data_IF_124589599765
#
_entry.id   IF_124589599765
#
_cell.length_a   1.000
_cell.length_b   1.000
_cell.length_c   1.000
_cell.angle_alpha   90.00
_cell.angle_beta   90.00
_cell.angle_gamma   90.00
#
_symmetry.space_group_name_H-M   'P 1'
#
loop_
_entity.id
_entity.type
_entity.pdbx_description
1 polymer ?
#
# COMPACT_ATOMS: atom_id res chain seq x y z
N UNK A 1 25.61 2.36 9.56
CA UNK A 1 25.04 0.87 9.28
C UNK A 1 23.42 1.62 8.31
N UNK A 2 23.65 1.70 7.21
CA UNK A 2 22.06 2.57 7.24
C UNK A 2 21.22 1.53 7.09
N UNK A 3 19.98 1.28 7.99
CA UNK A 3 19.23 0.15 8.13
C UNK A 3 18.04 0.85 6.80
N UNK A 4 18.04 -0.33 6.05
CA UNK A 4 16.55 -0.11 4.99
C UNK A 4 15.41 -0.48 6.12
N UNK A 5 14.89 1.12 6.32
CA UNK A 5 13.69 1.14 7.22
C UNK A 5 12.60 0.55 6.97
N UNK A 6 12.54 0.56 5.71
CA UNK A 6 11.34 -0.05 4.58
C UNK A 6 10.24 1.20 4.59
N UNK A 7 10.85 2.14 4.31
CA UNK A 7 9.92 3.58 4.23
C UNK A 7 9.21 3.25 2.59
N UNK A 8 7.73 3.83 2.71
CA UNK A 8 7.29 3.64 1.37
C UNK A 8 7.58 4.80 0.61
N UNK A 9 8.18 4.24 -0.95
CA UNK A 9 8.38 5.38 -2.04
C UNK A 9 6.88 5.87 -2.77
N UNK A 10 6.04 4.68 -2.76
CA UNK A 10 4.70 4.93 -3.28
C UNK A 10 3.68 4.40 -3.11
N UNK A 11 2.33 5.22 -2.67
CA UNK A 11 1.20 4.32 -2.15
C UNK A 11 0.23 4.22 -3.37
N UNK A 12 -0.47 3.08 -3.75
CA UNK A 12 -1.30 3.33 -4.80
C UNK A 12 -2.65 2.07 -4.33
N UNK A 13 -3.70 2.28 -4.28
CA UNK A 13 -5.08 2.25 -4.28
C UNK A 13 -6.10 2.20 -5.43
N UNK A 14 -6.99 0.80 -5.62
CA UNK A 14 -8.21 0.75 -6.23
C UNK A 14 -9.06 0.45 -5.76
N UNK A 15 -10.76 0.71 -6.12
CA UNK A 15 -11.69 0.19 -5.89
C UNK A 15 -12.05 -0.77 -6.71
N UNK A 16 -13.37 -1.74 -6.97
CA UNK A 16 -13.59 -2.88 -7.64
C UNK A 16 -14.68 -1.65 -8.68
N UNK A 17 -14.98 -0.36 -8.28
CA UNK A 17 -15.82 0.43 -9.20
C UNK A 17 -14.98 1.98 -9.57
N UNK A 18 -13.63 1.24 -9.67
CA UNK A 18 -12.46 2.08 -10.67
C UNK A 18 -12.38 3.93 -9.94
N UNK A 19 -12.44 4.07 -8.79
CA UNK A 19 -11.67 4.84 -8.13
C UNK A 19 -10.14 4.72 -7.44
N UNK A 20 -9.72 5.44 -8.03
CA UNK A 20 -7.93 5.10 -7.68
C UNK A 20 -7.21 6.29 -6.96
N UNK A 21 -6.24 6.19 -6.08
CA UNK A 21 -5.33 7.13 -5.55
C UNK A 21 -3.64 6.53 -5.66
N UNK A 22 -2.97 7.53 -5.52
CA UNK A 22 -2.12 7.11 -6.31
C UNK A 22 -1.13 8.31 -5.06
N UNK A 23 0.20 8.06 -4.60
CA UNK A 23 0.65 9.15 -4.01
C UNK A 23 2.13 8.34 -3.78
N UNK A 24 3.30 9.16 -4.39
CA UNK A 24 4.64 9.36 -4.52
C UNK A 24 5.40 9.99 -3.38
N UNK A 25 6.14 9.60 -2.38
CA UNK A 25 6.58 9.75 -0.90
C UNK A 25 8.13 9.98 -1.11
N UNK A 26 8.45 11.12 -0.84
CA UNK A 26 9.96 11.45 -0.31
C UNK A 26 10.64 10.44 0.63
N UNK A 27 11.37 9.79 -0.10
CA UNK A 27 12.23 8.68 1.56
C UNK A 27 13.17 9.20 1.90
N UNK A 28 13.90 9.28 3.30
CA UNK A 28 14.81 9.76 4.05
C UNK A 28 16.47 9.27 3.01
N UNK A 29 16.68 8.00 2.46
CA UNK A 29 17.58 7.43 1.93
C UNK A 29 17.01 6.78 0.29
N UNK A 30 17.96 7.77 -0.63
CA UNK A 30 17.75 7.05 -2.14
C UNK A 30 18.62 6.55 -2.48
N UNK A 31 17.97 4.78 -2.06
CA UNK A 31 19.10 3.45 -2.27
C UNK A 31 18.60 3.29 -4.22
N UNK A 32 19.60 3.07 -4.39
CA UNK A 32 20.08 2.23 -5.68
C UNK A 32 19.51 0.85 -5.51
N UNK A 33 18.80 0.69 -4.35
CA UNK A 33 18.09 -0.63 -4.36
C UNK A 33 16.46 -0.27 -4.95
N UNK A 34 16.11 0.36 -4.77
CA UNK A 34 14.54 0.81 -5.15
C UNK A 34 14.22 0.47 -6.67
N UNK A 35 13.09 -0.43 -6.82
CA UNK A 35 12.84 -1.00 -8.41
C UNK A 35 12.51 0.22 -9.22
N UNK A 36 11.90 1.62 -8.26
CA UNK A 36 11.16 2.70 -9.17
C UNK A 36 11.92 4.09 -8.94
N UNK A 37 13.25 4.09 -7.59
CA UNK A 37 13.83 5.57 -7.44
C UNK A 37 14.94 4.94 -8.96
N UNK A 38 15.14 3.62 -9.13
CA UNK A 38 16.71 3.45 -10.22
C UNK A 38 15.82 3.82 -11.62
N UNK A 39 14.84 3.84 -11.70
CA UNK A 39 13.83 4.15 -13.26
C UNK A 39 13.58 5.67 -13.64
N UNK A 40 13.54 6.36 -12.57
CA UNK A 40 13.28 8.19 -12.30
C UNK A 40 14.75 8.56 -11.88
N UNK A 41 14.87 9.85 -12.74
CA UNK A 41 15.90 10.28 -12.74
C UNK A 41 15.61 11.26 -11.83
N UNK A 42 16.85 11.93 -10.58
CA UNK A 42 16.80 12.08 -9.46
C UNK A 42 16.08 13.76 -9.35
N UNK A 43 16.39 14.35 -10.68
CA UNK A 43 15.70 15.83 -11.09
C UNK A 43 13.92 15.49 -10.77
N UNK A 44 13.82 14.39 -11.39
CA UNK A 44 12.06 14.45 -11.96
C UNK A 44 11.36 13.86 -10.32
N UNK A 45 12.43 12.88 -9.54
CA UNK A 45 11.66 12.25 -8.13
C UNK A 45 11.41 13.85 -7.31
N UNK A 46 12.40 14.23 -7.46
CA UNK A 46 12.34 15.61 -6.20
C UNK A 46 11.30 16.24 -6.86
N UNK A 47 10.86 16.56 -7.86
CA UNK A 47 9.69 17.45 -8.38
C UNK A 47 8.09 16.64 -8.26
N UNK A 48 8.40 15.14 -8.07
CA UNK A 48 7.06 14.30 -7.94
C UNK A 48 6.83 13.99 -6.36
N UNK A 49 7.51 14.18 -5.38
CA UNK A 49 7.51 13.30 -4.10
C UNK A 49 6.87 14.34 -3.40
N UNK A 50 5.70 14.03 -2.81
CA UNK A 50 5.24 14.81 -1.50
C UNK A 50 5.77 14.27 -0.18
N UNK A 51 5.32 14.91 0.98
CA UNK A 51 5.83 14.62 2.26
C UNK A 51 5.23 12.93 2.66
N UNK A 52 6.09 12.20 3.56
CA UNK A 52 5.24 11.03 3.62
C UNK A 52 3.47 11.16 4.47
N UNK A 53 3.55 11.93 5.84
CA UNK A 53 3.13 12.68 6.17
C UNK A 53 1.62 12.92 5.33
N UNK A 54 1.73 14.04 4.03
CA UNK A 54 0.95 14.77 3.66
C UNK A 54 -0.21 13.51 2.83
N UNK A 55 1.05 12.76 2.16
CA UNK A 55 0.54 11.29 1.05
C UNK A 55 -0.34 10.74 1.89
N UNK A 56 -0.21 10.52 3.42
CA UNK A 56 -0.92 9.57 4.48
C UNK A 56 -2.48 9.90 4.70
N UNK A 57 -2.45 11.23 5.15
CA UNK A 57 -3.44 11.73 5.23
C UNK A 57 -4.46 12.42 4.16
N UNK A 58 -3.88 12.56 2.90
CA UNK A 58 -4.92 12.72 1.77
C UNK A 58 -5.19 10.99 1.35
N UNK A 59 -4.44 10.14 1.54
CA UNK A 59 -5.22 8.72 1.55
C UNK A 59 -6.32 8.30 2.73
N UNK A 60 -6.19 8.71 3.86
CA UNK A 60 -7.45 8.32 4.51
C UNK A 60 -8.61 9.19 4.07
N UNK A 61 -8.27 10.67 4.04
CA UNK A 61 -9.09 11.68 3.66
C UNK A 61 -10.03 11.19 2.09
N UNK A 62 -8.95 10.39 1.07
CA UNK A 62 -9.56 9.69 -0.21
C UNK A 62 -10.54 8.06 0.60
N UNK A 63 -9.85 7.64 1.26
CA UNK A 63 -10.93 6.71 2.08
C UNK A 63 -12.02 7.14 2.57
N UNK A 64 -12.21 8.38 3.32
CA UNK A 64 -13.47 8.89 4.08
C UNK A 64 -14.63 9.39 3.16
N UNK A 65 -13.91 9.99 1.98
CA UNK A 65 -14.59 10.48 0.86
C UNK A 65 -15.13 8.76 0.23
N UNK A 66 -14.74 7.83 0.00
CA UNK A 66 -14.94 6.98 -0.86
C UNK A 66 -16.59 6.54 0.32
N UNK A 67 -16.30 5.91 1.75
CA UNK A 67 -17.57 5.90 2.71
C UNK A 67 -19.05 6.86 2.67
N UNK A 68 -18.44 8.03 2.16
CA UNK A 68 -19.46 9.12 2.52
C UNK A 68 -20.24 8.89 1.19
N UNK A 69 -19.69 9.04 -0.17
CA UNK A 69 -20.33 8.98 -1.44
C UNK A 69 -21.07 7.57 -1.36
N UNK A 70 -20.72 6.24 -0.72
CA UNK A 70 -21.43 4.87 -0.65
C UNK A 70 -22.59 5.51 0.28
N UNK A 71 -22.41 5.93 1.71
CA UNK A 71 -23.59 6.15 2.54
C UNK A 71 -24.83 7.19 1.87
N UNK A 72 -24.32 8.18 1.20
CA UNK A 72 -25.26 8.88 0.30
C UNK A 72 -26.34 8.44 -0.56
N UNK A 73 -26.20 7.17 -0.63
CA UNK A 73 -26.73 5.96 -1.70
C UNK A 73 -27.30 4.55 -0.80
N UNK A 74 -26.56 4.66 0.63
CA UNK A 74 -27.35 3.43 1.13
C UNK A 74 -27.51 3.89 2.06
N UNK A 75 -28.63 2.66 3.06
CA UNK A 75 -28.95 2.91 4.70
C UNK A 75 -28.01 1.78 5.54
N UNK A 76 -26.86 1.36 4.77
CA UNK A 76 -25.77 0.78 5.49
C UNK A 76 -24.51 1.70 5.90
N UNK A 77 -24.31 1.50 6.97
CA UNK A 77 -22.87 1.89 7.29
C UNK A 77 -21.37 0.99 6.43
N UNK A 78 -21.07 1.55 5.76
CA UNK A 78 -19.94 0.91 4.94
C UNK A 78 -18.90 0.86 5.43
N UNK A 79 -17.93 -0.56 5.48
CA UNK A 79 -16.94 -0.61 5.76
C UNK A 79 -16.03 -0.90 4.56
N UNK A 80 -14.50 -0.16 5.21
CA UNK A 80 -13.79 -0.41 3.92
C UNK A 80 -12.82 -1.85 4.45
N UNK A 81 -12.93 -2.52 3.37
CA UNK A 81 -11.85 -3.46 3.58
C UNK A 81 -10.49 -3.11 2.27
N UNK A 82 -9.15 -2.78 2.59
CA UNK A 82 -8.17 -2.91 2.35
C UNK A 82 -6.83 -4.02 2.11
N UNK A 83 -7.27 -4.49 0.74
CA UNK A 83 -6.66 -5.86 -0.17
C UNK A 83 -5.40 -5.69 -0.33
N UNK A 84 -4.23 -6.49 -0.03
CA UNK A 84 -2.90 -6.40 -0.80
C UNK A 84 -2.93 -7.79 -1.40
N UNK A 85 -2.13 -8.06 -2.55
CA UNK A 85 -2.09 -8.80 -3.85
C UNK A 85 -0.80 -9.36 -3.59
N UNK A 86 -0.13 -8.99 -2.89
CA UNK A 86 1.74 -9.67 -2.66
C UNK A 86 2.00 -9.89 -0.71
N UNK A 87 2.46 -11.31 -0.88
CA UNK A 87 1.86 -12.14 0.33
C UNK A 87 2.55 -11.05 1.98
N UNK A 88 1.84 -11.87 2.61
CA UNK A 88 2.41 -11.58 4.35
C UNK A 88 2.11 -10.31 5.12
N UNK A 89 0.99 -10.00 4.89
CA UNK A 89 0.74 -8.42 5.85
C UNK A 89 1.70 -7.96 5.59
N UNK A 90 2.76 -7.25 4.71
CA UNK A 90 4.23 -6.95 4.54
C UNK A 90 3.28 -5.20 4.76
N UNK A 91 2.67 -5.32 3.18
CA UNK A 91 2.29 -3.67 2.43
C UNK A 91 1.61 -3.44 3.67
N UNK A 92 0.50 -4.01 4.48
CA UNK A 92 -0.36 -3.48 5.35
C UNK A 92 0.32 -2.86 6.52
N UNK A 93 1.47 -3.48 7.22
CA UNK A 93 2.03 -3.27 7.98
C UNK A 93 3.07 -1.63 7.61
N UNK A 94 3.52 -1.31 6.67
CA UNK A 94 4.15 -0.59 6.38
C UNK A 94 3.52 0.97 6.18
N UNK A 95 2.18 0.57 5.91
CA UNK A 95 1.02 1.55 5.35
C UNK A 95 1.26 2.35 7.11
N UNK A 96 0.49 0.99 7.90
CA UNK A 96 0.31 1.35 9.82
C UNK A 96 1.10 1.62 9.95
N UNK A 97 2.86 1.37 9.66
CA UNK A 97 3.81 1.87 10.66
C UNK A 97 3.85 3.15 9.92
N UNK A 98 3.81 3.72 8.86
CA UNK A 98 4.28 5.20 8.52
C UNK A 98 3.02 6.17 8.80
N UNK A 99 1.92 5.80 9.08
CA UNK A 99 0.68 6.88 9.60
C UNK A 99 1.05 6.90 10.91
N UNK A 100 1.60 5.80 11.44
CA UNK A 100 1.57 6.06 13.21
C UNK A 100 2.72 6.93 13.47
N UNK A 101 4.15 6.19 12.94
CA UNK A 101 5.05 6.98 12.65
C UNK A 101 5.14 9.18 12.48
N UNK A 102 3.57 9.32 11.60
CA UNK A 102 3.51 10.48 11.44
C UNK A 102 2.39 11.16 12.01
N UNK A 103 1.71 10.00 13.24
CA UNK A 103 0.66 10.48 14.15
C UNK A 103 -0.73 10.33 13.29
N UNK A 104 -0.93 9.76 12.28
CA UNK A 104 -2.04 9.47 11.41
C UNK A 104 -2.84 8.45 12.01
N UNK A 105 -3.81 8.61 12.54
CA UNK A 105 -4.91 7.57 12.93
C UNK A 105 -5.79 7.02 11.27
N UNK A 106 -5.63 5.61 11.34
CA UNK A 106 -6.31 4.55 10.38
C UNK A 106 -7.60 4.73 11.04
N UNK A 107 -8.64 4.84 9.53
CA UNK A 107 -9.84 5.00 9.79
C UNK A 107 -10.26 3.14 10.69
N UNK A 108 -11.37 3.06 10.91
CA UNK A 108 -11.59 1.88 11.03
C UNK A 108 -12.36 0.80 9.67
N UNK A 109 -11.02 0.00 9.38
CA UNK A 109 -10.80 -0.57 7.88
C UNK A 109 -10.96 -2.27 8.59
N UNK A 110 -10.97 -3.34 7.88
CA UNK A 110 -10.61 -4.59 7.92
C UNK A 110 -9.47 -5.08 6.88
N UNK A 111 -8.04 -5.31 7.34
CA UNK A 111 -7.22 -5.56 6.50
C UNK A 111 -6.97 -7.43 5.79
N UNK A 112 -7.15 -7.16 4.69
CA UNK A 112 -7.00 -8.42 3.67
C UNK A 112 -5.35 -8.83 2.92
N UNK A 113 -5.50 -9.82 3.33
CA UNK A 113 -4.32 -10.27 1.92
C UNK A 113 -4.96 -11.64 1.10
N UNK A 114 -5.11 -11.55 0.13
CA UNK A 114 -5.13 -12.48 -1.12
C UNK A 114 -4.67 -13.31 -1.19
N UNK A 115 -2.72 -12.99 -0.71
CA UNK A 115 -2.30 -14.74 -1.15
C UNK A 115 -2.78 -15.62 0.10
N UNK A 116 -3.12 -14.86 1.16
CA UNK A 116 -3.42 -15.93 2.47
C UNK A 116 -4.87 -16.66 2.35
N UNK A 117 -5.30 -15.55 1.55
CA UNK A 117 -7.15 -16.17 0.68
C UNK A 117 -6.99 -17.47 0.16
N UNK A 118 -6.14 -17.11 -1.16
CA UNK A 118 -6.04 -17.81 -2.19
C UNK A 118 -5.49 -19.58 -2.01
N UNK A 119 -4.22 -19.05 -0.85
CA UNK A 119 -4.15 -20.68 -0.23
C UNK A 119 -5.00 -21.39 -0.19
N UNK A 120 -5.76 -20.30 1.53
CA UNK A 120 -6.76 -21.21 2.04
C UNK A 120 -8.14 -22.32 0.60
N UNK A 121 -8.33 -21.21 -0.20
CA UNK A 121 -9.20 -21.60 -1.23
C UNK A 121 -8.79 -22.56 -2.46
N UNK A 122 -7.53 -22.68 -2.29
CA UNK A 122 -6.98 -23.83 -3.26
C UNK A 122 -6.74 -25.15 -2.60
N UNK A 123 -6.65 -24.87 -1.17
CA UNK A 123 -6.52 -25.89 -0.18
C UNK A 123 -4.94 -26.54 -0.32
N UNK A 124 -4.15 -27.81 0.27
CA UNK A 124 -3.22 -27.94 0.40
C UNK A 124 -3.00 -28.83 -0.74
N UNK A 125 -3.58 -29.45 -1.45
CA UNK A 125 -3.36 -29.65 -3.06
C UNK A 125 -3.58 -29.03 -4.36
N UNK A 126 -2.42 -28.40 -4.61
CA UNK A 126 -1.89 -28.32 -5.91
C UNK A 126 -0.89 -27.21 -5.79
N UNK A 127 0.65 -27.21 -5.99
CA UNK A 127 1.38 -26.26 -6.19
C UNK A 127 1.15 -25.35 -6.92
N UNK A 128 0.15 -24.00 -6.75
CA UNK A 128 -0.39 -22.52 -7.32
C UNK A 128 0.98 -21.93 -7.26
N UNK A 129 1.91 -22.36 -7.72
CA UNK A 129 2.48 -21.39 -8.01
C UNK A 129 1.91 -20.12 -8.59
N UNK A 130 2.02 -18.82 -7.63
CA UNK A 130 1.63 -17.62 -8.02
C UNK A 130 2.70 -16.87 -9.22
N UNK A 131 2.09 -16.88 -10.04
CA UNK A 131 3.26 -15.97 -11.44
C UNK A 131 4.07 -15.42 -10.51
N UNK A 132 5.09 -15.16 -10.83
CA UNK A 132 6.56 -15.21 -10.74
C UNK A 132 6.91 -14.31 -10.84
N UNK A 133 6.01 -12.81 -10.70
CA UNK A 133 6.48 -11.49 -10.75
C UNK A 133 8.13 -11.72 -9.83
N UNK A 134 9.00 -11.99 -11.09
CA UNK A 134 10.78 -11.75 -10.40
C UNK A 134 10.89 -11.80 -8.90
N UNK A 135 10.69 -12.80 -7.81
CA UNK A 135 11.87 -13.08 -7.21
C UNK A 135 13.05 -12.27 -7.04
N UNK A 136 13.15 -10.59 -6.28
CA UNK A 136 14.38 -10.40 -6.13
C UNK A 136 14.37 -11.04 -4.89
N UNK A 137 15.66 -12.69 -4.55
CA UNK A 137 15.49 -12.60 -3.11
C UNK A 137 16.29 -12.29 -2.34
N UNK A 138 15.71 -11.28 -1.39
CA UNK A 138 16.25 -10.49 -0.18
C UNK A 138 17.32 -11.23 0.74
N UNK A 139 18.32 -10.63 0.76
CA UNK A 139 19.77 -11.82 1.62
C UNK A 139 19.26 -10.34 2.36
N UNK A 140 19.31 -11.00 3.85
CA UNK A 140 19.63 -9.85 5.31
C UNK A 140 20.87 -9.18 5.22
#
# INVERSE_FOLDING_TARGET
MVHNDGEIEQIGACTDDGYMFSGIIRTSVRTNRSPILRKIKPYFWNILVSDAKLVMQSFVDWLETLVINFDKNSSKNPKIMLVAHYGVSFDHSHVLRTMLKHGIQMPEMFLLDLVVMFKKMMGKKRSAKLAHSREKKYVP
#
